data_IF_509079161525
#
_entry.id   IF_509079161525
#
_cell.length_a   1.000
_cell.length_b   1.000
_cell.length_c   1.000
_cell.angle_alpha   90.00
_cell.angle_beta   90.00
_cell.angle_gamma   90.00
#
_symmetry.space_group_name_H-M   'P 1'
#
loop_
_entity.id
_entity.type
_entity.pdbx_description
1 polymer ?
#
# COMPACT_ATOMS: atom_id res chain seq x y z
N UNK A 1 5.60 -3.05 -0.97
CA UNK A 1 5.02 -2.60 -1.99
C UNK A 1 5.68 -0.77 -1.62
N UNK A 2 5.70 -0.44 -0.76
CA UNK A 2 5.82 1.37 -0.52
C UNK A 2 7.29 1.29 -0.28
N UNK A 3 8.26 0.33 -0.36
CA UNK A 3 9.29 0.17 0.43
C UNK A 3 10.55 1.20 -0.50
N UNK A 4 10.19 1.63 -1.74
CA UNK A 4 10.65 2.39 -2.63
C UNK A 4 10.34 3.78 -1.63
N UNK A 5 9.68 4.28 -1.21
CA UNK A 5 8.71 5.33 -0.98
C UNK A 5 9.32 5.65 0.60
N UNK A 6 9.45 4.91 1.27
CA UNK A 6 9.68 4.65 2.89
C UNK A 6 11.49 4.78 2.53
N UNK A 7 11.61 3.87 1.79
CA UNK A 7 14.02 4.31 1.77
C UNK A 7 14.13 5.49 1.20
N UNK A 8 13.00 6.55 0.09
CA UNK A 8 13.35 7.67 -0.18
C UNK A 8 13.53 8.69 0.86
N UNK A 9 12.49 8.52 1.68
CA UNK A 9 12.02 8.91 3.39
C UNK A 9 13.70 9.53 3.86
N UNK A 10 14.03 7.90 4.07
CA UNK A 10 15.64 8.13 5.00
C UNK A 10 16.57 8.22 4.11
N UNK A 11 16.89 8.67 2.62
CA UNK A 11 17.80 9.34 2.51
C UNK A 11 18.18 10.90 2.64
N UNK A 12 16.83 11.78 2.98
CA UNK A 12 16.94 13.07 3.87
C UNK A 12 17.10 12.86 5.16
N UNK A 13 16.44 11.85 6.14
CA UNK A 13 15.99 12.09 7.48
C UNK A 13 16.81 10.65 7.87
N UNK A 14 17.52 11.29 9.58
CA UNK A 14 18.00 10.61 10.17
C UNK A 14 17.18 9.76 11.09
N UNK A 15 17.13 8.98 10.56
CA UNK A 15 16.40 7.39 11.56
C UNK A 15 17.35 6.55 11.87
N UNK A 16 18.20 6.98 12.36
CA UNK A 16 19.05 6.27 13.26
C UNK A 16 18.25 5.54 14.79
N UNK A 17 17.39 6.16 15.12
CA UNK A 17 16.44 5.52 16.55
C UNK A 17 15.07 4.08 15.84
N UNK A 18 15.15 4.38 14.52
CA UNK A 18 14.24 3.54 13.47
C UNK A 18 14.43 2.41 13.17
N UNK A 19 13.86 1.04 13.97
CA UNK A 19 13.88 -0.11 13.21
C UNK A 19 12.67 -0.31 12.58
N UNK A 20 12.86 -0.73 11.18
CA UNK A 20 11.97 -1.01 10.52
C UNK A 20 11.34 -2.58 9.96
N UNK A 21 10.45 -3.17 10.62
CA UNK A 21 10.27 -4.21 10.54
C UNK A 21 9.12 -4.72 8.92
N UNK A 22 9.59 -5.43 8.07
CA UNK A 22 9.40 -5.60 6.74
C UNK A 22 8.00 -6.90 6.69
N UNK A 23 6.90 -6.64 6.55
CA UNK A 23 6.14 -7.75 6.46
C UNK A 23 5.61 -8.12 4.80
N UNK A 24 5.41 -9.60 4.64
CA UNK A 24 5.25 -10.16 3.62
C UNK A 24 4.12 -9.67 2.91
N UNK A 25 4.12 -9.67 1.71
CA UNK A 25 3.25 -8.58 1.01
C UNK A 25 1.72 -9.22 0.67
N UNK A 26 1.44 -10.86 0.99
CA UNK A 26 0.42 -11.36 0.45
C UNK A 26 -0.50 -11.72 1.69
N UNK A 27 -0.20 -10.46 2.77
CA UNK A 27 -1.36 -10.39 3.48
C UNK A 27 -1.99 -9.32 3.69
N UNK A 28 -2.18 -8.15 2.75
CA UNK A 28 -3.37 -7.36 2.19
C UNK A 28 -4.28 -8.16 1.58
N UNK A 29 -4.48 -9.21 1.04
CA UNK A 29 -5.48 -10.12 0.17
C UNK A 29 -6.18 -10.44 1.31
N UNK A 30 -5.98 -10.61 2.51
CA UNK A 30 -6.75 -11.16 3.39
C UNK A 30 -6.92 -10.18 4.42
N UNK A 31 -8.41 -9.64 4.83
CA UNK A 31 -8.19 -8.75 5.86
C UNK A 31 -7.94 -9.38 7.08
N UNK A 32 -8.46 -10.40 7.38
CA UNK A 32 -8.36 -10.91 8.90
C UNK A 32 -6.91 -11.86 8.99
N UNK A 33 -6.26 -12.06 8.13
CA UNK A 33 -4.96 -12.46 8.15
C UNK A 33 -3.86 -11.27 8.68
N UNK A 34 -4.47 -10.23 7.80
CA UNK A 34 -3.77 -9.05 7.76
C UNK A 34 -3.69 -8.34 9.41
N UNK A 35 -4.93 -8.49 10.13
CA UNK A 35 -5.63 -7.81 11.32
C UNK A 35 -4.53 -8.88 12.44
N UNK A 36 -4.57 -10.01 12.38
CA UNK A 36 -3.60 -11.16 13.03
C UNK A 36 -2.53 -10.87 13.04
N UNK A 37 -1.87 -10.59 12.40
CA UNK A 37 -0.45 -10.59 11.40
C UNK A 37 -0.06 -9.49 12.51
N UNK A 38 -0.43 -8.57 11.77
CA UNK A 38 -0.13 -6.66 12.41
C UNK A 38 -0.04 -6.72 13.82
N UNK A 39 -1.28 -6.77 14.34
CA UNK A 39 -1.56 -7.17 15.86
C UNK A 39 -0.56 -7.93 16.65
N UNK A 40 0.25 -9.11 16.01
CA UNK A 40 1.00 -9.55 16.79
C UNK A 40 2.24 -9.28 16.31
N UNK A 41 2.69 -8.14 15.43
CA UNK A 41 3.98 -7.52 15.34
C UNK A 41 4.09 -6.26 16.33
N UNK A 42 2.55 -5.94 16.75
CA UNK A 42 2.41 -4.57 17.85
C UNK A 42 2.67 -4.94 18.95
N UNK A 43 2.48 -5.88 19.77
CA UNK A 43 2.96 -6.61 20.84
C UNK A 43 4.14 -6.92 20.74
N UNK A 44 4.66 -7.77 19.46
CA UNK A 44 5.91 -7.62 20.01
C UNK A 44 7.02 -6.89 19.87
N UNK A 45 6.72 -5.58 18.95
CA UNK A 45 7.25 -4.36 19.16
C UNK A 45 7.51 -3.85 20.61
N UNK A 46 6.20 -3.55 21.26
CA UNK A 46 5.95 -3.76 22.49
C UNK A 46 7.10 -4.00 23.34
N UNK A 47 6.62 -5.70 23.34
CA UNK A 47 7.63 -6.13 24.08
C UNK A 47 9.25 -6.36 24.12
N UNK A 48 9.75 -5.78 22.56
CA UNK A 48 11.08 -5.20 22.46
C UNK A 48 10.90 -3.59 22.99
N UNK A 49 10.06 -3.20 23.70
CA UNK A 49 10.65 -1.78 24.03
C UNK A 49 10.64 -0.49 23.48
N UNK A 50 9.50 -0.70 22.37
CA UNK A 50 9.19 0.68 21.19
C UNK A 50 8.60 1.72 22.62
N UNK A 51 9.09 2.54 22.36
CA UNK A 51 8.36 3.94 22.36
C UNK A 51 7.06 4.05 22.11
N UNK A 52 7.28 4.27 20.60
CA UNK A 52 5.95 5.08 19.60
C UNK A 52 6.18 3.39 18.36
N UNK A 53 4.89 2.74 17.86
CA UNK A 53 4.92 1.97 16.99
C UNK A 53 3.92 2.78 15.49
N UNK A 54 4.93 2.90 14.19
CA UNK A 54 4.47 3.18 13.55
C UNK A 54 4.19 2.51 12.09
N UNK A 55 2.43 2.58 11.49
CA UNK A 55 1.97 1.27 11.04
C UNK A 55 1.97 2.09 9.67
N UNK A 56 2.65 1.40 8.50
CA UNK A 56 2.95 1.98 7.13
C UNK A 56 1.90 1.79 6.86
N UNK A 57 0.50 1.52 6.88
CA UNK A 57 -0.67 0.71 5.99
C UNK A 57 -2.24 1.84 5.88
N UNK A 58 -2.52 1.32 5.19
CA UNK A 58 -4.29 2.17 4.76
C UNK A 58 -5.29 1.14 5.67
N UNK A 59 -6.48 1.74 5.86
CA UNK A 59 -7.33 0.53 6.10
C UNK A 59 -7.46 -0.74 5.86
N UNK A 60 -7.16 -0.82 4.48
CA UNK A 60 -6.64 -1.89 3.85
C UNK A 60 -8.26 -2.66 3.94
N UNK A 61 -9.51 -2.34 3.63
CA UNK A 61 -10.43 -3.61 3.35
C UNK A 61 -11.16 -3.82 5.07
N UNK A 62 -10.64 -3.03 5.87
CA UNK A 62 -10.86 -3.00 6.76
C UNK A 62 -9.42 -3.87 8.10
N UNK A 63 -8.91 -4.36 7.38
CA UNK A 63 -7.87 -4.94 8.04
C UNK A 63 -7.30 -4.42 9.32
N UNK A 64 -7.12 -2.89 9.45
CA UNK A 64 -6.72 -2.41 10.60
C UNK A 64 -7.42 -2.17 11.71
N UNK A 65 -8.72 -2.25 11.58
CA UNK A 65 -9.81 -1.80 12.13
C UNK A 65 -9.22 -3.00 13.82
N UNK A 66 -9.26 -2.82 14.74
CA UNK A 66 -8.89 -2.98 15.72
C UNK A 66 -7.60 -3.17 16.51
N UNK A 67 -6.74 -3.18 15.82
CA UNK A 67 -5.32 -2.67 15.91
C UNK A 67 -5.14 -1.74 16.85
N UNK A 68 -4.54 -2.29 18.03
CA UNK A 68 -4.29 -1.16 19.30
C UNK A 68 -2.77 -1.76 19.67
N UNK A 69 -2.27 -1.13 20.91
CA UNK A 69 -1.00 -1.13 22.24
C UNK A 69 -1.63 -1.11 23.23
N UNK A 70 -0.95 -2.15 24.20
CA UNK A 70 -1.37 -1.91 25.54
C UNK A 70 -0.86 -0.62 26.32
N UNK A 71 0.38 -0.72 25.53
CA UNK A 71 1.50 0.32 26.74
C UNK A 71 2.27 1.48 25.64
N UNK A 72 2.30 1.28 24.77
CA UNK A 72 2.72 2.35 23.50
C UNK A 72 2.00 3.46 22.59
N UNK A 73 2.32 4.22 21.91
CA UNK A 73 1.63 4.90 21.35
C UNK A 73 1.54 4.47 19.82
N UNK A 74 0.58 4.27 19.00
CA UNK A 74 0.27 3.94 17.59
C UNK A 74 0.15 5.15 16.85
N UNK A 75 0.97 5.23 15.55
CA UNK A 75 0.54 6.23 14.39
C UNK A 75 0.51 5.51 13.07
N UNK A 76 0.06 5.90 12.37
CA UNK A 76 -0.66 5.17 11.43
C UNK A 76 -1.28 6.41 9.86
N UNK A 77 -0.73 6.27 8.79
CA UNK A 77 -1.57 6.99 7.89
C UNK A 77 -3.17 7.38 7.81
N UNK A 78 -3.89 8.14 7.68
CA UNK A 78 -5.10 8.19 7.55
C UNK A 78 -6.11 7.99 6.05
N UNK A 79 -5.64 6.60 5.92
CA UNK A 79 -5.85 6.45 4.14
C UNK A 79 -6.76 5.36 3.94
N UNK A 80 -7.77 4.96 3.09
CA UNK A 80 -8.18 3.65 2.61
C UNK A 80 -7.49 2.87 2.37
N UNK A 81 -6.56 3.22 1.53
CA UNK A 81 -5.14 1.56 1.01
C UNK A 81 -4.02 2.73 0.96
N UNK A 82 -3.11 1.80 0.26
CA UNK A 82 -1.51 1.98 0.20
C UNK A 82 -1.61 3.15 -1.46
N UNK A 83 -2.93 2.71 -2.15
CA UNK A 83 -2.47 3.67 -3.26
C UNK A 83 -3.35 4.74 -2.93
N UNK A 84 -3.91 4.75 -2.24
CA UNK A 84 -4.77 6.38 -1.97
C UNK A 84 -3.67 7.10 -1.31
N UNK A 85 -2.80 6.37 -0.40
CA UNK A 85 -1.95 7.39 -0.16
C UNK A 85 -1.04 7.55 -0.71
N UNK A 86 -0.11 7.17 -1.40
CA UNK A 86 0.80 7.27 -2.64
C UNK A 86 -0.03 8.28 -3.50
N UNK A 87 -1.17 8.11 -4.00
CA UNK A 87 -1.42 9.33 -5.16
C UNK A 87 -1.82 10.37 -4.24
N UNK A 88 -1.69 10.69 -2.83
CA UNK A 88 -2.02 11.91 -2.39
C UNK A 88 -0.85 12.88 -2.22
N UNK A 89 -1.06 14.11 -3.41
CA UNK A 89 -0.07 15.39 -2.93
C UNK A 89 -0.30 16.57 -2.55
N UNK A 90 -0.43 15.78 -1.28
CA UNK A 90 -0.81 17.45 -0.12
C UNK A 90 -2.17 18.39 -0.38
N UNK A 91 -2.84 17.56 -1.36
CA UNK A 91 -4.61 17.63 -1.40
C UNK A 91 -5.36 17.07 -0.69
N UNK A 92 -6.17 17.41 0.02
CA UNK A 92 -6.95 17.00 0.98
C UNK A 92 -7.92 16.28 0.51
N UNK A 93 -8.38 15.94 -0.66
CA UNK A 93 -9.63 15.20 -1.39
C UNK A 93 -9.13 13.50 -1.64
N UNK A 94 -9.24 13.36 -0.54
CA UNK A 94 -8.47 11.82 -1.00
C UNK A 94 -9.80 10.89 -1.67
N UNK A 95 -10.70 11.56 -1.40
CA UNK A 95 -11.87 9.90 -2.44
C UNK A 95 -11.79 10.16 -4.00
N UNK A 96 -10.86 11.10 -4.48
CA UNK A 96 -11.71 11.07 -5.74
C UNK A 96 -10.26 10.61 -6.69
N UNK A 97 -9.40 10.21 -6.52
CA UNK A 97 -7.84 9.67 -6.30
C UNK A 97 -8.15 8.71 -7.21
N UNK A 98 -9.11 7.53 -6.69
CA UNK A 98 -8.98 6.32 -7.34
C UNK A 98 -10.30 6.33 -8.48
N UNK A 99 -9.83 5.74 -10.10
CA UNK A 99 -10.86 5.73 -10.94
C UNK A 99 -10.69 4.84 -10.92
N UNK A 100 -12.70 4.29 -11.14
CA UNK A 100 -12.80 3.15 -11.39
C UNK A 100 -12.16 2.41 -12.68
N UNK A 101 -11.82 0.91 -12.45
CA UNK A 101 -11.33 0.35 -13.96
C UNK A 101 -9.84 0.67 -13.99
N UNK A 102 -9.26 1.53 -13.17
CA UNK A 102 -7.69 1.48 -13.23
C UNK A 102 -7.13 0.64 -11.51
N UNK A 103 -5.95 -0.32 -12.81
CA UNK A 103 -5.15 -1.05 -11.93
C UNK A 103 -4.21 -0.37 -11.74
N UNK A 104 -3.59 -0.10 -10.60
CA UNK A 104 -2.38 0.95 -10.03
C UNK A 104 -1.12 0.02 -9.84
N UNK A 105 -0.01 0.65 -10.33
CA UNK A 105 1.22 0.02 -10.31
C UNK A 105 2.43 1.20 -9.41
N UNK A 106 3.18 0.30 -9.06
CA UNK A 106 4.23 1.00 -8.52
C UNK A 106 6.13 0.30 -9.07
N UNK A 107 6.75 1.03 -8.32
CA UNK A 107 8.25 0.11 -8.01
C UNK A 107 7.62 -1.31 -7.40
N UNK A 108 7.56 -1.12 -6.31
CA UNK A 108 6.98 -1.93 -5.41
C UNK A 108 6.00 -3.39 -5.89
N UNK A 109 5.04 -2.66 -6.81
CA UNK A 109 3.78 -3.66 -7.16
C UNK A 109 4.69 -4.33 -8.35
N UNK A 110 5.47 -3.96 -9.64
CA UNK A 110 5.72 -4.45 -10.49
C UNK A 110 6.83 -5.13 -10.43
N UNK A 111 7.37 -5.24 -9.53
CA UNK A 111 8.11 -6.36 -8.98
C UNK A 111 7.76 -7.88 -7.60
N UNK A 112 6.64 -7.54 -7.40
CA UNK A 112 6.10 -8.53 -6.74
C UNK A 112 5.59 -9.52 -7.57
N UNK A 113 6.17 -11.01 -6.78
CA UNK A 113 5.56 -12.29 -7.76
C UNK A 113 3.55 -12.31 -7.80
N UNK A 114 3.38 -11.47 -7.02
CA UNK A 114 1.84 -11.15 -7.51
C UNK A 114 1.38 -10.67 -8.38
N UNK A 115 2.87 -10.28 -9.19
CA UNK A 115 2.37 -8.91 -9.87
C UNK A 115 1.75 -10.30 -11.43
N UNK A 116 0.65 -8.85 -12.43
CA UNK A 116 0.23 -9.09 -13.40
C UNK A 116 0.36 -10.31 -14.23
N UNK A 117 1.80 -10.03 -14.55
CA UNK A 117 2.35 -10.78 -15.60
C UNK A 117 2.54 -12.54 -14.66
N UNK A 118 3.12 -12.23 -13.74
CA UNK A 118 3.23 -13.38 -12.95
C UNK A 118 1.98 -14.67 -12.78
N UNK A 119 1.11 -13.82 -12.57
CA UNK A 119 0.06 -14.17 -12.27
C UNK A 119 -0.96 -15.14 -13.97
N UNK A 120 -0.46 -13.76 -14.70
CA UNK A 120 -0.76 -14.62 -16.03
C UNK A 120 -0.47 -16.13 -16.23
N UNK A 121 1.17 -15.41 -16.04
CA UNK A 121 2.11 -17.06 -16.30
C UNK A 121 1.89 -18.25 -16.05
N UNK A 122 1.41 -18.30 -14.39
CA UNK A 122 1.04 -18.95 -13.52
C UNK A 122 -0.67 -19.87 -14.19
N UNK A 123 -1.81 -19.11 -14.73
CA UNK A 123 -2.72 -19.38 -15.13
C UNK A 123 -2.49 -19.99 -16.84
N UNK A 124 -1.74 -19.31 -17.06
CA UNK A 124 -1.16 -19.96 -18.36
C UNK A 124 -0.62 -21.36 -18.62
N UNK A 125 0.01 -21.71 -17.42
CA UNK A 125 1.40 -23.04 -17.44
C UNK A 125 -0.20 -23.93 -16.18
N UNK A 126 -1.19 -23.36 -15.94
CA UNK A 126 -1.89 -24.37 -15.05
C UNK A 126 -3.00 -24.82 -15.39
N UNK A 127 -3.22 -23.89 -16.70
CA UNK A 127 -4.77 -24.08 -17.31
C UNK A 127 -4.75 -24.19 -19.13
N UNK A 128 -3.09 -23.95 -19.41
CA UNK A 128 -2.94 -23.71 -21.05
C UNK A 128 -3.60 -22.54 -21.44
N UNK A 129 -2.83 -22.05 -22.82
CA UNK A 129 -3.02 -20.65 -23.16
C UNK A 129 -4.44 -20.44 -23.34
N UNK A 130 -5.30 -21.03 -24.25
CA UNK A 130 -6.28 -20.35 -24.32
C UNK A 130 -7.67 -20.40 -22.98
N UNK A 131 -6.64 -21.25 -22.30
CA UNK A 131 -8.14 -21.10 -20.49
C UNK A 131 -7.48 -20.20 -20.13
N UNK A 132 -6.15 -20.09 -20.30
CA UNK A 132 -5.50 -18.95 -19.19
C UNK A 132 -5.87 -17.69 -19.17
N UNK A 133 -5.58 -17.63 -20.70
CA UNK A 133 -6.07 -16.02 -21.29
C UNK A 133 -7.56 -15.65 -20.69
N UNK A 134 -8.69 -16.85 -20.82
CA UNK A 134 -10.18 -16.75 -20.47
C UNK A 134 -10.42 -16.44 -18.93
N UNK A 135 -9.90 -17.26 -18.10
CA UNK A 135 -9.85 -16.76 -16.84
C UNK A 135 -8.86 -15.41 -16.64
N UNK A 136 -7.99 -15.21 -16.79
CA UNK A 136 -7.54 -13.86 -16.91
C UNK A 136 -8.34 -12.97 -17.10
N UNK A 137 -8.77 -12.88 -18.41
CA UNK A 137 -9.79 -12.15 -18.67
C UNK A 137 -11.18 -11.80 -17.93
N UNK A 138 -11.59 -12.57 -17.22
CA UNK A 138 -12.66 -12.86 -16.89
C UNK A 138 -12.57 -12.05 -15.23
N UNK A 139 -10.99 -12.29 -14.59
CA UNK A 139 -10.54 -11.85 -13.22
C UNK A 139 -10.43 -10.35 -13.36
N UNK A 140 -9.90 -9.80 -14.98
CA UNK A 140 -10.06 -8.49 -14.57
C UNK A 140 -11.24 -7.40 -15.43
N UNK A 141 -12.20 -8.27 -15.95
CA UNK A 141 -13.04 -7.58 -16.63
C UNK A 141 -13.79 -6.38 -16.00
N UNK A 142 -13.82 -6.06 -15.09
CA UNK A 142 -13.70 -4.39 -14.34
C UNK A 142 -12.95 -3.33 -14.83
N UNK A 143 -11.37 -4.22 -15.50
CA UNK A 143 -10.32 -3.50 -14.98
C UNK A 143 -10.40 -3.18 -17.06
N UNK A 144 -9.89 -1.66 -16.87
CA UNK A 144 -9.58 -0.91 -19.05
C UNK A 144 -8.41 -0.24 -19.03
N UNK A 145 -7.72 0.20 -17.28
CA UNK A 145 -6.32 0.94 -17.86
C UNK A 145 -5.40 -0.17 -16.71
N UNK A 146 -4.23 -0.27 -16.89
CA UNK A 146 -3.08 0.14 -16.31
C UNK A 146 -2.47 1.32 -15.59
N UNK A 147 -2.16 1.59 -14.60
CA UNK A 147 -2.05 2.82 -14.46
C UNK A 147 -0.57 2.85 -13.50
N UNK A 148 0.46 3.15 -14.37
CA UNK A 148 1.57 3.62 -12.77
C UNK A 148 1.47 4.93 -12.19
N UNK A 149 1.76 4.78 -10.63
CA UNK A 149 1.79 6.08 -10.12
C UNK A 149 3.61 6.29 -10.12
N UNK A 150 3.94 7.69 -10.55
CA UNK A 150 5.02 8.15 -10.52
C UNK A 150 5.35 8.70 -9.10
N UNK A 151 5.57 8.01 -8.00
CA UNK A 151 5.72 8.85 -6.92
C UNK A 151 7.42 10.02 -6.47
N UNK A 152 8.09 9.47 -7.66
CA UNK A 152 9.61 10.22 -7.73
C UNK A 152 10.46 9.59 -6.98
N UNK A 153 9.78 8.84 -6.02
CA UNK A 153 10.90 7.47 -5.04
C UNK A 153 11.66 6.46 -5.80
N UNK A 154 11.78 5.83 -6.82
CA UNK A 154 12.59 4.70 -7.70
C UNK A 154 12.06 5.41 -9.32
N UNK A 155 13.07 4.54 -9.85
CA UNK A 155 13.50 4.38 -11.42
C UNK A 155 12.02 4.33 -12.46
N UNK A 156 11.41 5.19 -12.74
CA UNK A 156 10.10 5.11 -13.32
C UNK A 156 9.62 4.22 -14.83
N UNK A 157 11.26 3.87 -15.39
CA UNK A 157 11.36 3.22 -16.70
C UNK A 157 11.03 1.65 -16.54
N UNK A 158 11.65 0.97 -15.80
CA UNK A 158 11.45 -0.57 -15.58
C UNK A 158 9.78 -0.78 -15.61
N UNK A 159 8.76 0.35 -14.93
CA UNK A 159 7.70 -0.02 -14.28
C UNK A 159 6.98 0.53 -15.62
N UNK A 160 7.52 1.36 -16.51
CA UNK A 160 6.65 1.98 -17.73
C UNK A 160 6.92 0.70 -18.39
N UNK A 161 7.58 0.04 -18.35
CA UNK A 161 8.29 -1.62 -19.56
C UNK A 161 7.15 -2.09 -19.14
N UNK A 162 7.20 -2.93 -17.75
CA UNK A 162 6.49 -3.15 -17.45
C UNK A 162 5.12 -3.10 -17.52
N UNK A 163 4.44 -2.03 -17.07
CA UNK A 163 3.19 -1.20 -17.61
C UNK A 163 2.63 -1.62 -18.65
N UNK A 164 3.76 -1.37 -19.91
CA UNK A 164 3.40 -1.53 -21.40
C UNK A 164 3.20 -2.82 -21.63
N UNK A 165 4.33 -3.99 -21.05
CA UNK A 165 3.70 -5.21 -21.20
C UNK A 165 2.08 -5.66 -20.78
N UNK A 166 2.31 -5.46 -19.68
CA UNK A 166 0.65 -5.85 -19.05
C UNK A 166 -0.55 -5.13 -20.10
N UNK A 167 -0.35 -4.15 -20.48
CA UNK A 167 -1.63 -3.41 -21.31
C UNK A 167 -1.29 -4.06 -22.77
N UNK A 168 -0.41 -4.12 -23.37
CA UNK A 168 -0.57 -5.68 -24.23
C UNK A 168 -1.09 -6.75 -24.46
N UNK A 169 -0.56 -7.69 -23.11
CA UNK A 169 -1.14 -8.89 -22.98
C UNK A 169 -2.35 -9.56 -22.39
N UNK A 170 -2.77 -8.19 -21.32
CA UNK A 170 -4.33 -8.58 -20.74
C UNK A 170 -5.36 -7.08 -21.94
N UNK A 171 -4.67 -6.30 -22.57
CA UNK A 171 -5.49 -5.59 -23.62
C UNK A 171 -6.59 -4.59 -22.79
N UNK A 172 -5.15 -3.97 -21.87
CA UNK A 172 -5.96 -2.54 -21.27
C UNK A 172 -4.65 -1.61 -22.07
N UNK A 173 -5.64 -0.37 -21.42
CA UNK A 173 -4.81 0.88 -21.63
C UNK A 173 -3.99 1.22 -20.78
N UNK A 174 -2.55 1.66 -21.45
CA UNK A 174 -1.75 2.30 -20.10
C UNK A 174 -2.09 3.59 -19.80
N UNK A 175 -1.67 4.14 -18.44
CA UNK A 175 -1.58 5.61 -18.18
C UNK A 175 -0.50 5.87 -17.17
N UNK A 176 -0.07 7.20 -16.36
CA UNK A 176 0.68 7.26 -16.17
C UNK A 176 -0.37 8.65 -15.05
N UNK A 177 0.24 8.54 -13.61
CA UNK A 177 -0.26 9.86 -12.86
C UNK A 177 0.91 10.21 -11.52
N UNK A 178 0.65 11.22 -11.70
CA UNK A 178 1.69 11.39 -10.32
C UNK A 178 1.06 11.22 -9.08
N UNK A 179 1.97 11.21 -8.15
CA UNK A 179 1.84 10.93 -6.85
C UNK A 179 3.06 11.26 -5.73
N UNK A 180 3.33 10.51 -4.57
CA UNK A 180 4.19 11.04 -3.94
C UNK A 180 4.07 10.28 -2.48
N UNK A 181 5.15 10.63 -1.63
CA UNK A 181 5.27 9.54 -0.47
C UNK A 181 5.17 10.69 0.86
N UNK A 182 4.62 11.70 0.51
CA UNK A 182 4.42 12.98 1.66
C UNK A 182 3.44 12.33 2.91
N UNK A 183 2.52 11.70 3.36
CA UNK A 183 1.81 10.50 4.07
C UNK A 183 2.84 9.72 4.89
N UNK A 184 3.89 9.12 3.94
CA UNK A 184 5.17 8.69 4.80
C UNK A 184 6.29 9.11 5.29
N UNK A 185 6.28 10.29 5.19
CA UNK A 185 7.23 11.03 5.22
C UNK A 185 6.96 11.73 6.78
N UNK A 186 5.45 12.14 6.61
CA UNK A 186 4.79 12.58 8.15
C UNK A 186 4.84 11.86 8.92
N UNK A 187 4.78 10.59 8.75
CA UNK A 187 4.69 9.04 9.65
C UNK A 187 6.08 8.92 10.33
N UNK A 188 6.99 8.73 9.61
CA UNK A 188 8.36 8.79 10.01
C UNK A 188 8.77 10.10 10.62
N UNK A 189 8.73 11.27 9.89
CA UNK A 189 9.53 12.21 10.84
C UNK A 189 8.58 12.73 12.02
N UNK A 190 7.87 12.38 12.55
CA UNK A 190 7.08 12.96 13.62
C UNK A 190 6.31 14.08 13.22
N UNK A 191 5.90 14.15 12.00
CA UNK A 191 5.22 15.74 11.72
C UNK A 191 4.02 15.23 11.56
N UNK A 192 2.85 14.29 12.62
CA UNK A 192 1.74 14.32 12.78
C UNK A 192 0.66 15.20 12.72
N UNK A 193 -0.06 15.04 11.68
CA UNK A 193 -1.27 16.33 11.49
C UNK A 193 -2.68 15.65 11.30
N UNK A 194 -3.69 15.92 10.59
CA UNK A 194 -4.54 15.44 10.79
C UNK A 194 -4.95 14.52 9.82
N UNK A 195 -3.48 13.80 8.95
CA UNK A 195 -3.64 12.91 7.82
C UNK A 195 -2.65 11.93 8.80
N UNK A 196 -2.55 11.59 9.75
CA UNK A 196 -1.96 10.90 11.04
C UNK A 196 -2.91 10.87 12.00
N UNK A 197 -3.55 9.53 12.18
CA UNK A 197 -4.15 8.68 13.45
C UNK A 197 -3.64 8.32 14.40
N UNK A 198 -3.41 9.06 15.17
CA UNK A 198 -2.42 9.05 16.55
C UNK A 198 -2.84 8.21 17.71
N UNK A 199 -2.82 7.48 18.58
CA UNK A 199 -3.50 6.40 19.35
C UNK A 199 -2.92 6.43 20.45
N UNK A 200 -3.35 6.98 21.51
CA UNK A 200 -2.66 6.93 23.05
C UNK A 200 -2.82 5.52 23.40
N UNK A 201 -2.27 4.92 24.06
CA UNK A 201 -2.06 3.22 24.84
C UNK A 201 -3.55 2.72 25.02
N UNK A 202 -3.92 1.40 24.83
CA UNK A 202 -5.16 1.02 25.06
C UNK A 202 -5.96 1.77 23.91
N UNK A 203 -5.51 2.77 22.97
CA UNK A 203 -6.62 2.95 21.87
C UNK A 203 -6.44 1.80 21.00
N UNK A 204 -7.79 1.53 20.32
CA UNK A 204 -8.09 0.86 19.09
C UNK A 204 -8.64 2.04 17.75
N UNK A 205 -7.64 1.23 16.84
CA UNK A 205 -8.22 1.60 15.65
C UNK A 205 -9.22 1.55 14.88
N UNK A 206 -10.47 2.02 14.89
CA UNK A 206 -11.89 2.18 14.18
C UNK A 206 -12.03 2.88 12.64
N UNK A 207 -12.83 2.24 11.99
CA UNK A 207 -13.55 2.54 11.01
C UNK A 207 -13.40 3.76 10.45
N UNK A 208 -14.11 4.76 11.77
CA UNK A 208 -14.62 6.18 11.96
C UNK A 208 -13.24 6.94 11.78
N UNK A 209 -12.02 6.27 12.29
CA UNK A 209 -11.16 7.30 12.32
C UNK A 209 -10.72 7.26 10.63
N UNK A 210 -10.88 6.86 10.10
CA UNK A 210 -10.44 6.89 8.28
C UNK A 210 -11.81 7.80 7.97
N UNK A 211 -12.84 8.33 8.51
CA UNK A 211 -13.70 9.17 7.82
C UNK A 211 -13.03 10.89 8.14
N UNK A 212 -13.24 11.41 6.98
CA UNK A 212 -12.90 13.32 6.80
C UNK A 212 -14.06 13.78 7.34
N UNK A 213 -15.16 13.37 7.35
CA UNK A 213 -16.35 14.36 7.54
C UNK A 213 -16.84 14.96 8.56
N UNK A 214 -15.72 14.79 9.71
CA UNK A 214 -16.04 15.52 10.69
C UNK A 214 -15.41 17.11 11.19
#
# INVERSE_FOLDING_TARGET
>A
MIEDEINAVFEHFDGSNIEIWWQERGHHNDPDKLREVIQNEIFRAEAAGADTIMLAYGLCGNGAVGWHSDSTVLAMPRFDDCVNMMLCTGKRDRRNYLSAGCMYLTGGWSRDEGALLTMLDNYLEKYGERKGKKLMKLMLDSYTHVTVIDTGCYDIGPVNDYADECAKQLNLQKNTVYGGNEPLAKLITGEWDEDIIVLDPSGHIREEDFDFTS
#
